data_IF_802279034903
#
_entry.id   IF_802279034903
#
_cell.length_a   1.000
_cell.length_b   1.000
_cell.length_c   1.000
_cell.angle_alpha   90.00
_cell.angle_beta   90.00
_cell.angle_gamma   90.00
#
_symmetry.space_group_name_H-M   'P 1'
#
loop_
_entity.id
_entity.type
_entity.pdbx_description
1 polymer ?
#
# COMPACT_ATOMS: atom_id res chain seq x y z
N UNK A 1 -0.79 25.33 3.44
CA UNK A 1 -0.25 25.23 1.99
C UNK A 1 -1.62 23.79 1.30
N UNK A 2 -2.09 23.82 0.26
CA UNK A 2 -3.31 23.14 -0.31
C UNK A 2 -2.61 22.43 -1.80
N UNK A 3 -2.47 21.56 -1.48
CA UNK A 3 -1.65 20.79 -2.57
C UNK A 3 -2.20 19.58 -3.33
N UNK A 4 -3.46 18.98 -2.68
CA UNK A 4 -4.43 17.81 -2.87
C UNK A 4 -5.87 19.13 -3.11
N UNK A 5 -7.03 18.30 -4.03
CA UNK A 5 -7.75 18.20 -3.90
C UNK A 5 -8.48 17.91 -2.39
N UNK A 6 -9.30 18.63 -1.80
CA UNK A 6 -10.20 18.71 -0.51
C UNK A 6 -10.67 17.12 -0.16
N UNK A 7 -11.73 17.09 -1.42
CA UNK A 7 -12.19 15.47 -1.10
C UNK A 7 -11.53 14.28 -0.99
N UNK A 8 -10.30 14.65 -2.02
CA UNK A 8 -9.45 13.52 -1.78
C UNK A 8 -8.88 13.42 -0.47
N UNK A 9 -8.21 14.48 -0.32
CA UNK A 9 -7.44 14.78 1.25
C UNK A 9 -8.08 14.57 2.14
N UNK A 10 -9.57 14.84 1.95
CA UNK A 10 -9.97 14.48 3.32
C UNK A 10 -10.59 12.62 2.83
N UNK A 11 -11.24 12.22 1.84
CA UNK A 11 -11.35 11.08 1.80
C UNK A 11 -10.15 10.03 2.43
N UNK A 12 -8.52 10.62 2.22
CA UNK A 12 -7.08 9.91 2.41
C UNK A 12 -7.33 9.77 4.37
N UNK A 13 -7.51 11.04 4.91
CA UNK A 13 -7.78 11.38 5.79
C UNK A 13 -8.42 10.60 6.91
N UNK A 14 -9.54 10.23 6.50
CA UNK A 14 -10.41 9.12 6.71
C UNK A 14 -10.03 7.83 6.99
N UNK A 15 -9.22 7.39 5.84
CA UNK A 15 -9.15 6.10 5.21
C UNK A 15 -8.00 5.79 6.26
N UNK A 16 -6.73 6.42 6.50
CA UNK A 16 -5.33 6.17 7.24
C UNK A 16 -6.02 6.54 8.84
N UNK A 17 -6.88 7.12 8.84
CA UNK A 17 -7.52 7.43 10.82
C UNK A 17 -8.18 6.00 11.01
N UNK A 18 -9.05 5.53 9.96
CA UNK A 18 -9.60 4.16 10.06
C UNK A 18 -8.40 3.09 10.35
N UNK A 19 -7.20 2.93 9.82
CA UNK A 19 -6.64 1.66 9.44
C UNK A 19 -5.36 1.76 10.59
N UNK A 20 -5.55 3.12 11.42
CA UNK A 20 -4.15 2.94 12.67
C UNK A 20 -2.82 3.39 11.93
N UNK A 21 -2.43 3.32 10.92
CA UNK A 21 -0.88 3.16 10.34
C UNK A 21 0.02 4.23 10.38
N UNK A 22 1.02 4.47 10.65
CA UNK A 22 1.76 5.75 10.62
C UNK A 22 2.52 5.53 9.32
N UNK A 23 3.12 6.86 8.76
CA UNK A 23 3.65 6.88 7.61
C UNK A 23 4.72 6.53 7.94
N UNK A 24 5.43 6.07 9.21
CA UNK A 24 6.88 5.13 9.11
C UNK A 24 6.62 4.07 9.12
N UNK A 25 5.51 2.98 9.71
CA UNK A 25 5.21 2.17 9.44
C UNK A 25 4.82 1.13 8.01
N UNK A 26 4.49 1.69 7.29
CA UNK A 26 4.67 2.13 6.23
C UNK A 26 5.75 1.92 5.15
N UNK A 27 6.02 2.58 5.76
CA UNK A 27 7.72 3.68 4.82
C UNK A 27 8.55 2.25 5.09
N UNK A 28 8.64 1.82 6.13
CA UNK A 28 9.47 1.07 6.90
C UNK A 28 9.13 -0.83 6.20
N UNK A 29 8.05 -0.75 6.11
CA UNK A 29 7.33 -2.53 5.52
C UNK A 29 8.09 -2.18 4.31
N UNK A 30 7.44 -1.06 3.72
CA UNK A 30 7.79 -0.96 1.84
C UNK A 30 9.35 -1.13 1.83
N UNK A 31 10.32 -0.38 2.70
CA UNK A 31 11.53 -0.23 2.20
C UNK A 31 12.18 -1.59 2.32
N UNK A 32 11.56 -2.39 3.36
CA UNK A 32 12.02 -3.76 4.19
C UNK A 32 11.77 -5.20 3.64
N UNK A 33 10.85 -5.09 2.80
CA UNK A 33 9.89 -5.89 2.02
C UNK A 33 9.15 -6.50 3.08
N UNK A 34 8.63 -6.05 4.35
CA UNK A 34 8.21 -6.49 5.08
C UNK A 34 6.82 -7.26 5.36
N UNK A 35 5.86 -8.20 5.26
CA UNK A 35 4.64 -8.27 5.02
C UNK A 35 3.31 -8.36 6.64
N UNK A 36 3.92 -6.96 6.75
CA UNK A 36 3.64 -6.60 8.29
C UNK A 36 1.87 -5.61 8.15
N UNK A 37 1.91 -5.34 6.65
CA UNK A 37 1.19 -4.33 6.66
C UNK A 37 -0.56 -5.07 5.88
N UNK A 38 -1.69 -4.40 6.96
CA UNK A 38 -2.79 -5.10 6.18
C UNK A 38 -3.26 -5.23 4.62
N UNK A 39 -3.64 -6.44 4.15
CA UNK A 39 -3.84 -6.38 2.89
C UNK A 39 -5.00 -5.09 2.58
N UNK A 40 -5.92 -5.08 2.79
CA UNK A 40 -6.75 -3.57 2.88
C UNK A 40 -6.27 -2.58 2.98
N UNK A 41 -5.11 -2.29 3.83
CA UNK A 41 -4.80 -0.82 3.93
C UNK A 41 -3.50 -0.45 2.58
N UNK A 42 -2.95 -1.40 2.27
CA UNK A 42 -2.06 -1.78 1.06
C UNK A 42 -3.47 -1.29 -0.23
N UNK A 43 -4.13 -2.17 -0.32
CA UNK A 43 -4.94 -2.02 -1.69
C UNK A 43 -5.61 -0.93 -1.53
N UNK A 44 -6.14 0.23 -0.12
CA UNK A 44 -6.57 1.25 -0.34
C UNK A 44 -5.18 2.27 -0.98
N UNK A 45 -4.09 2.17 -0.35
CA UNK A 45 -3.00 3.03 -0.66
C UNK A 45 -3.21 2.83 -2.20
N UNK A 46 -2.80 1.63 -2.84
CA UNK A 46 -2.28 1.27 -4.32
C UNK A 46 -3.52 2.38 -5.21
N UNK A 47 -4.68 2.26 -4.46
CA UNK A 47 -5.97 2.67 -5.29
C UNK A 47 -5.66 4.14 -4.94
N UNK A 48 -4.98 4.78 -4.41
CA UNK A 48 -4.87 6.16 -3.81
C UNK A 48 -3.81 6.63 -4.93
N UNK A 49 -3.95 7.10 -6.42
CA UNK A 49 -2.86 8.02 -6.86
C UNK A 49 -3.12 9.39 -7.65
N UNK A 50 -2.62 10.03 -6.26
CA UNK A 50 -2.82 11.45 -6.97
C UNK A 50 -2.28 11.53 -8.38
N UNK A 51 -2.73 12.98 -9.04
CA UNK A 51 -2.63 13.45 -10.36
C UNK A 51 -1.15 13.84 -10.20
N UNK A 52 -0.54 13.48 -11.24
CA UNK A 52 1.26 13.10 -11.41
C UNK A 52 1.27 15.01 -11.08
N UNK A 53 0.84 16.08 -11.65
CA UNK A 53 0.80 17.39 -10.60
C UNK A 53 1.16 17.44 -9.71
N UNK A 54 0.15 16.49 -8.55
CA UNK A 54 0.09 16.85 -6.93
C UNK A 54 1.17 15.97 -6.51
N UNK A 55 1.53 15.13 -7.15
CA UNK A 55 2.47 14.23 -6.69
C UNK A 55 3.61 15.36 -6.86
N UNK A 56 4.45 15.85 -8.06
CA UNK A 56 5.10 16.67 -8.20
C UNK A 56 5.09 17.82 -7.07
N UNK A 57 4.01 18.03 -6.91
CA UNK A 57 4.31 19.64 -5.83
C UNK A 57 3.82 19.04 -4.57
N UNK A 58 4.21 17.85 -3.93
CA UNK A 58 4.16 17.05 -2.44
C UNK A 58 5.41 16.92 -2.63
N UNK A 59 6.55 15.98 -3.54
CA UNK A 59 7.59 16.35 -3.40
C UNK A 59 8.69 17.17 -3.75
N UNK A 60 8.22 18.37 -4.33
CA UNK A 60 8.90 19.71 -4.61
C UNK A 60 8.75 20.36 -3.08
N UNK A 61 7.93 19.99 -2.17
CA UNK A 61 7.32 21.10 -1.63
C UNK A 61 8.58 21.30 -0.55
N UNK A 62 9.14 22.04 -0.36
CA UNK A 62 10.69 22.54 0.79
C UNK A 62 9.90 23.55 1.69
N UNK A 63 8.72 23.71 2.06
CA UNK A 63 7.50 23.98 3.35
C UNK A 63 7.43 23.46 4.80
N UNK A 64 7.26 23.70 5.50
CA UNK A 64 7.50 23.19 7.17
C UNK A 64 5.79 22.26 6.74
N UNK A 65 6.47 20.74 7.20
CA UNK A 65 5.42 19.90 6.85
C UNK A 65 4.14 20.25 7.95
N UNK A 66 3.98 20.89 8.81
CA UNK A 66 3.43 21.60 9.76
C UNK A 66 1.91 22.09 9.26
N UNK A 67 2.37 22.45 7.70
CA UNK A 67 1.35 23.56 7.23
C UNK A 67 0.99 22.80 6.42
N UNK A 68 1.10 21.43 5.91
CA UNK A 68 0.49 20.40 5.24
C UNK A 68 -0.64 19.68 6.07
N UNK A 69 -1.89 19.25 5.55
CA UNK A 69 -2.41 18.41 6.38
C UNK A 69 -1.95 16.87 6.46
N UNK A 70 -3.03 16.22 7.66
CA UNK A 70 -2.05 14.41 7.19
C UNK A 70 -2.13 14.08 6.83
N UNK A 71 -3.24 13.95 5.49
CA UNK A 71 -3.12 13.52 4.41
C UNK A 71 -1.60 14.06 3.55
N UNK A 72 -1.47 14.83 3.02
CA UNK A 72 -0.20 15.32 2.38
C UNK A 72 0.82 15.09 2.88
N UNK A 73 1.28 15.32 4.39
CA UNK A 73 2.00 15.04 5.18
C UNK A 73 2.61 13.54 5.11
N UNK A 74 1.54 12.58 5.25
CA UNK A 74 1.57 11.28 4.57
C UNK A 74 1.87 10.64 3.45
N UNK A 75 1.48 10.96 2.35
CA UNK A 75 1.73 11.21 0.82
C UNK A 75 3.50 11.28 1.01
N UNK A 76 3.59 13.14 1.27
CA UNK A 76 5.25 13.01 1.28
C UNK A 76 6.13 11.72 1.74
N UNK A 77 5.83 11.49 2.72
CA UNK A 77 6.94 10.55 3.65
C UNK A 77 7.18 9.54 2.22
N UNK A 78 5.86 8.76 1.79
CA UNK A 78 6.10 7.79 1.14
C UNK A 78 6.44 7.95 -0.35
N UNK A 79 6.19 8.97 -0.97
CA UNK A 79 6.68 9.52 -1.81
C UNK A 79 7.95 9.57 -2.24
N UNK A 80 8.38 9.90 -1.09
CA UNK A 80 10.35 9.52 -0.78
C UNK A 80 10.59 8.29 -1.15
N UNK A 81 9.55 7.48 -0.94
CA UNK A 81 10.06 5.98 -1.73
C UNK A 81 10.49 5.67 -3.24
N UNK A 82 11.23 5.50 -4.07
CA UNK A 82 11.17 5.11 -5.15
C UNK A 82 10.47 3.49 -5.29
N UNK A 83 9.51 3.87 -6.56
CA UNK A 83 8.67 2.80 -6.97
C UNK A 83 7.83 2.22 -6.31
N UNK A 84 6.55 3.41 -5.32
CA UNK A 84 6.00 3.11 -3.78
C UNK A 84 5.25 2.27 -4.41
N UNK A 85 4.09 2.67 -5.47
CA UNK A 85 2.96 1.79 -6.40
C UNK A 85 3.24 0.25 -6.61
N UNK A 86 4.86 0.63 -7.27
CA UNK A 86 5.15 -1.50 -7.69
C UNK A 86 5.62 -2.02 -6.22
N UNK A 87 6.08 -1.26 -5.24
CA UNK A 87 6.72 -1.95 -3.55
C UNK A 87 4.84 -2.05 -3.50
N UNK A 88 4.33 -1.51 -3.18
CA UNK A 88 2.91 -2.10 -2.65
C UNK A 88 2.02 -3.25 -3.26
N UNK A 89 2.17 -2.92 -4.73
CA UNK A 89 1.89 -4.27 -5.56
C UNK A 89 2.03 -5.38 -4.90
N UNK A 90 3.93 -5.49 -4.99
CA UNK A 90 4.39 -6.55 -4.52
C UNK A 90 4.09 -7.01 -3.42
N UNK A 91 4.24 -6.30 -2.56
CA UNK A 91 3.85 -6.50 -0.90
C UNK A 91 2.51 -7.62 -0.93
N UNK A 92 1.71 -6.65 -1.60
CA UNK A 92 0.09 -7.23 -1.41
C UNK A 92 0.27 -8.93 -2.23
N UNK A 93 0.89 -8.60 -2.82
CA UNK A 93 1.01 -10.30 -4.21
C UNK A 93 1.87 -11.14 -3.25
N UNK A 94 2.68 -11.02 -2.36
CA UNK A 94 3.77 -11.70 -1.72
C UNK A 94 2.64 -12.06 -0.29
N UNK A 95 1.93 -11.20 0.18
CA UNK A 95 0.60 -11.63 1.07
C UNK A 95 0.01 -12.84 0.80
N UNK A 96 -0.77 -12.90 -0.37
CA UNK A 96 -1.18 -13.90 -1.34
C UNK A 96 -0.78 -14.68 -1.31
N UNK A 97 0.80 -14.88 -1.24
CA UNK A 97 1.42 -16.05 -1.90
C UNK A 97 1.30 -17.33 -1.31
N UNK A 98 1.31 -17.47 0.24
CA UNK A 98 1.31 -18.80 1.19
C UNK A 98 -0.04 -19.66 0.67
N UNK A 99 -1.16 -18.37 0.97
CA UNK A 99 -2.68 -19.05 0.89
C UNK A 99 -2.58 -19.75 -0.57
N UNK A 100 -2.38 -18.82 -1.87
CA UNK A 100 -2.81 -19.40 -3.37
C UNK A 100 -1.56 -20.61 -3.23
N UNK A 101 -0.71 -20.59 -2.73
CA UNK A 101 0.30 -21.87 -3.05
C UNK A 101 -0.17 -23.11 -1.76
N UNK A 102 -0.85 -22.96 -0.68
CA UNK A 102 -1.34 -23.86 -0.44
C UNK A 102 -2.41 -24.72 -0.99
N UNK A 103 -3.68 -23.60 -1.76
CA UNK A 103 -4.98 -24.42 -2.23
C UNK A 103 -4.50 -25.12 -3.45
N UNK A 104 -3.17 -24.51 -4.18
CA UNK A 104 -2.44 -25.59 -5.44
C UNK A 104 -2.46 -26.42 -4.91
N UNK A 105 -1.58 -26.55 -3.91
CA UNK A 105 -0.68 -28.03 -3.42
C UNK A 105 -2.07 -28.85 -2.83
N UNK A 106 -3.05 -28.30 -2.32
CA UNK A 106 -3.94 -29.37 -1.72
C UNK A 106 -4.82 -29.33 -3.31
N UNK A 107 -5.21 -28.24 -4.46
CA UNK A 107 -5.49 -29.32 -5.54
C UNK A 107 -5.38 -30.35 -6.32
N UNK A 108 -3.77 -30.25 -6.59
CA UNK A 108 -3.12 -31.40 -6.73
C UNK A 108 -2.81 -33.18 -5.76
N UNK A 109 -2.81 -32.84 -4.48
CA UNK A 109 -3.06 -33.72 -4.17
C UNK A 109 -4.68 -34.42 -4.04
N UNK A 110 -5.20 -33.37 -4.32
CA UNK A 110 -6.54 -34.14 -4.14
C UNK A 110 -6.63 -34.92 -5.73
N UNK A 111 -6.21 -34.32 -7.22
CA UNK A 111 -6.25 -34.98 -7.80
C UNK A 111 -5.40 -36.72 -7.95
N UNK A 112 -4.55 -36.24 -7.73
CA UNK A 112 -3.30 -37.20 -7.46
C UNK A 112 -3.74 -38.43 -6.73
N UNK A 113 -4.75 -38.79 -5.54
CA UNK A 113 -5.86 -39.68 -5.11
C UNK A 113 -6.46 -40.19 -6.07
N UNK A 114 -7.09 -39.33 -6.75
CA UNK A 114 -8.07 -40.10 -7.61
C UNK A 114 -7.63 -40.69 -8.94
N UNK A 115 -6.14 -40.58 -9.56
CA UNK A 115 -5.30 -41.24 -10.42
C UNK A 115 -4.63 -42.25 -10.00
N UNK A 116 -4.41 -42.42 -8.76
CA UNK A 116 -4.05 -43.92 -8.43
C UNK A 116 -5.08 -44.94 -8.28
N UNK A 117 -4.63 -45.99 -9.07
CA UNK A 117 -5.17 -46.93 -9.58
C UNK A 117 -5.57 -47.62 -7.83
N UNK A 118 -6.41 -48.26 -7.97
CA UNK A 118 -6.94 -49.55 -6.56
C UNK A 118 -6.34 -49.88 -6.47
#
# INVERSE_FOLDING_TARGET
>A
VRILDPKKAQNLAISLKALSVSAEEVSCAVKEGRNELPSDLIQTLIRWVPSTDEELRLRLYTGELSQLGPAEQFLKAIFDIPYIYERLDALLFMAGLPEETSNVKQSFATLEVIALPL
#
